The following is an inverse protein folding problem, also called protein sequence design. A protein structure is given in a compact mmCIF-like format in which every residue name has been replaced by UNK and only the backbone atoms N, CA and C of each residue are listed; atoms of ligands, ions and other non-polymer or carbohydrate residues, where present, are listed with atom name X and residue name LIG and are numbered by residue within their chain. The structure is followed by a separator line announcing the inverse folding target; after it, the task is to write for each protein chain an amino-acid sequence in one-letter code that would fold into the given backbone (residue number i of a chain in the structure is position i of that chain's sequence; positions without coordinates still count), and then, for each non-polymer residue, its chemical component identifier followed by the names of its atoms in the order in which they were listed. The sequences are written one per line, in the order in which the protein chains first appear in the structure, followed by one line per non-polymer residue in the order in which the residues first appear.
data_IF_152381299156
#
_entry.id   IF_152381299156
#
_cell.length_a   1.000
_cell.length_b   1.000
_cell.length_c   1.000
_cell.angle_alpha   90.00
_cell.angle_beta   90.00
_cell.angle_gamma   90.00
#
_symmetry.space_group_name_H-M   'P 1'
#
loop_
_entity.id
_entity.type
_entity.pdbx_description
1 polymer ?
#
# COMPACT_ATOMS: atom_id res chain seq x y z
N UNK A 1 20.97 -0.43 10.12
CA UNK A 1 19.93 -0.38 8.93
C UNK A 1 19.78 -1.98 8.38
N UNK A 2 20.56 -3.11 8.67
CA UNK A 2 20.63 -4.51 8.42
C UNK A 2 19.73 -5.29 8.91
N UNK A 3 19.13 -5.34 10.52
CA UNK A 3 18.28 -5.06 11.40
C UNK A 3 17.31 -5.47 10.57
N UNK A 4 16.82 -4.11 10.27
CA UNK A 4 15.51 -3.16 9.22
C UNK A 4 15.21 -3.84 7.89
N UNK A 5 16.55 -4.54 6.96
CA UNK A 5 16.21 -4.66 5.88
C UNK A 5 15.31 -6.36 5.79
N UNK A 6 15.31 -6.97 6.86
CA UNK A 6 14.84 -8.00 6.50
C UNK A 6 13.25 -7.73 6.61
N UNK A 7 12.73 -6.88 7.74
CA UNK A 7 11.53 -6.84 7.50
C UNK A 7 10.63 -6.05 7.05
N UNK A 8 11.72 -4.96 6.25
CA UNK A 8 11.63 -4.46 5.43
C UNK A 8 11.26 -5.00 4.09
N UNK A 9 11.91 -5.50 3.09
CA UNK A 9 11.88 -6.66 2.23
C UNK A 9 10.68 -7.65 2.06
N UNK A 10 10.63 -8.61 3.35
CA UNK A 10 9.65 -9.34 3.74
C UNK A 10 8.41 -8.66 3.69
N UNK A 11 8.13 -7.43 4.16
CA UNK A 11 6.64 -6.83 4.21
C UNK A 11 6.77 -5.93 2.72
N UNK A 12 7.62 -5.55 1.66
CA UNK A 12 7.72 -5.69 0.17
C UNK A 12 6.88 -6.26 -0.38
N UNK A 13 7.56 -7.51 -0.28
CA UNK A 13 6.70 -8.71 -1.26
C UNK A 13 5.56 -9.06 -0.81
N UNK A 14 5.12 -9.07 0.60
CA UNK A 14 3.93 -9.22 0.54
C UNK A 14 2.65 -8.63 0.18
N UNK A 15 3.11 -7.00 0.87
CA UNK A 15 2.75 -6.04 0.32
C UNK A 15 2.53 -5.96 -1.46
N UNK A 16 3.69 -5.98 -2.10
CA UNK A 16 3.21 -6.63 -3.32
C UNK A 16 2.55 -7.77 -4.25
N UNK A 17 2.86 -9.05 -3.47
CA UNK A 17 1.54 -10.43 -4.00
C UNK A 17 0.61 -9.65 -3.59
N UNK A 18 -0.37 -8.92 -2.49
CA UNK A 18 -1.28 -8.49 -2.34
C UNK A 18 -1.89 -7.42 -3.47
N UNK A 19 -1.22 -6.85 -3.51
CA UNK A 19 -1.41 -5.28 -4.56
C UNK A 19 -2.02 -6.15 -5.60
N UNK A 20 -1.14 -7.24 -6.57
CA UNK A 20 -1.56 -7.91 -7.44
C UNK A 20 -2.56 -8.41 -7.60
N UNK A 21 -2.79 -9.03 -6.36
CA UNK A 21 -4.28 -10.32 -6.48
C UNK A 21 -5.69 -9.23 -6.29
N UNK A 22 -5.32 -8.30 -5.39
CA UNK A 22 -6.57 -7.33 -5.14
C UNK A 22 -6.53 -6.05 -5.81
N UNK A 23 -5.46 -5.80 -6.84
CA UNK A 23 -5.94 -5.16 -8.13
C UNK A 23 -6.23 -6.02 -9.40
N UNK A 24 -5.84 -6.64 -9.82
CA UNK A 24 -6.20 -7.54 -10.51
C UNK A 24 -7.73 -7.76 -10.34
N UNK A 25 -8.17 -8.48 -9.47
CA UNK A 25 -9.32 -9.62 -9.42
C UNK A 25 -10.65 -8.47 -8.79
N UNK A 26 -9.95 -7.75 -8.00
CA UNK A 26 -11.17 -6.62 -7.18
C UNK A 26 -11.10 -5.20 -7.80
N UNK A 27 -9.91 -4.55 -8.35
CA UNK A 27 -10.03 -3.54 -8.72
C UNK A 27 -10.05 -2.97 -10.21
N UNK A 28 -9.60 -3.97 -10.81
CA UNK A 28 -9.48 -3.44 -12.44
C UNK A 28 -11.02 -4.34 -12.69
N UNK A 29 -11.87 -4.60 -12.24
CA UNK A 29 -12.87 -5.02 -12.89
C UNK A 29 -14.13 -3.71 -12.94
N UNK A 30 -13.87 -3.10 -12.32
CA UNK A 30 -14.75 -1.95 -11.87
C UNK A 30 -13.49 -0.52 -12.18
N UNK A 31 -12.26 -0.55 -12.05
CA UNK A 31 -11.89 0.60 -12.83
C UNK A 31 -12.15 1.82 -13.36
N UNK A 32 -12.03 2.99 -13.13
CA UNK A 32 -11.97 4.01 -13.61
C UNK A 32 -11.44 4.21 -14.81
N UNK A 33 -12.31 4.69 -16.23
CA UNK A 33 -10.84 4.96 -17.14
C UNK A 33 -9.98 6.06 -17.07
N UNK A 34 -8.50 5.64 -17.42
CA UNK A 34 -7.35 6.31 -17.15
C UNK A 34 -7.63 7.86 -17.74
N UNK A 35 -7.83 8.99 -17.16
CA UNK A 35 -7.85 10.06 -17.32
C UNK A 35 -6.68 10.77 -18.37
N UNK A 36 -5.95 10.40 -17.95
CA UNK A 36 -4.33 10.26 -18.97
C UNK A 36 -3.36 9.40 -19.18
N UNK A 37 -2.80 9.68 -20.54
CA UNK A 37 -1.83 8.24 -20.32
C UNK A 37 -0.32 8.02 -19.40
N UNK A 38 -0.43 7.15 -18.91
CA UNK A 38 0.69 6.67 -17.94
C UNK A 38 1.81 7.08 -18.70
N UNK A 39 2.52 7.68 -18.09
CA UNK A 39 3.49 8.27 -17.90
C UNK A 39 5.05 7.15 -18.54
N UNK A 40 5.07 6.25 -17.53
CA UNK A 40 5.83 5.19 -18.00
C UNK A 40 4.81 3.37 -18.18
N UNK A 41 5.66 2.64 -17.97
CA UNK A 41 5.16 1.02 -18.61
C UNK A 41 4.68 0.95 -16.96
N UNK A 42 3.40 0.64 -17.41
CA UNK A 42 2.77 -0.09 -16.24
C UNK A 42 3.86 -0.91 -14.96
N UNK A 43 4.31 -1.80 -15.49
CA UNK A 43 5.91 -2.56 -14.82
C UNK A 43 6.59 -1.67 -13.98
N UNK A 44 6.67 -0.71 -14.84
CA UNK A 44 8.02 -0.20 -13.76
C UNK A 44 7.20 1.16 -13.37
N UNK A 45 6.19 1.43 -13.31
CA UNK A 45 5.39 2.04 -12.48
C UNK A 45 4.96 1.59 -11.14
N UNK A 46 4.80 0.36 -10.95
CA UNK A 46 4.42 -0.11 -9.88
C UNK A 46 6.09 -0.38 -9.24
N UNK A 47 6.83 -1.04 -9.91
CA UNK A 47 8.42 -1.21 -9.14
C UNK A 47 8.97 0.16 -8.53
N UNK A 48 8.94 1.46 -9.69
CA UNK A 48 8.86 2.92 -8.65
C UNK A 48 8.22 3.17 -7.32
N UNK A 49 6.54 2.96 -7.59
CA UNK A 49 5.40 3.30 -6.43
C UNK A 49 6.06 2.11 -5.33
N UNK A 50 6.07 0.87 -5.54
CA UNK A 50 6.60 0.42 -4.04
C UNK A 50 7.58 0.22 -3.55
N UNK A 51 8.67 0.94 -4.58
CA UNK A 51 10.43 1.31 -3.59
C UNK A 51 9.76 2.36 -2.82
N UNK A 52 8.91 3.26 -3.49
CA UNK A 52 9.01 4.90 -2.42
C UNK A 52 7.69 4.27 -0.85
N UNK A 53 6.68 3.68 -1.46
CA UNK A 53 5.54 3.41 -0.52
C UNK A 53 6.45 2.45 1.03
N UNK A 54 7.38 1.54 0.48
CA UNK A 54 8.01 0.97 1.56
C UNK A 54 9.38 2.09 2.45
N UNK A 55 9.42 3.21 1.53
CA UNK A 55 10.74 3.52 2.16
C UNK A 55 9.29 4.97 3.34
N UNK A 56 8.65 5.40 2.30
CA UNK A 56 7.81 6.19 3.28
C UNK A 56 6.90 5.36 4.39
N UNK A 57 6.59 4.35 4.57
CA UNK A 57 5.99 3.03 5.62
C UNK A 57 6.97 2.95 6.54
N UNK A 58 8.66 2.95 5.90
CA UNK A 58 9.62 2.74 6.98
C UNK A 58 9.88 3.84 7.65
N UNK A 59 9.25 4.97 7.58
CA UNK A 59 9.82 6.60 7.53
C UNK A 59 8.84 6.71 8.97
N UNK A 60 7.57 6.35 8.14
CA UNK A 60 6.24 6.78 9.42
C UNK A 60 6.52 5.77 10.54
N UNK A 61 6.67 4.68 10.34
CA UNK A 61 6.94 3.70 11.17
C UNK A 61 7.91 3.99 12.65
N UNK A 62 9.51 4.42 12.02
CA UNK A 62 10.02 4.75 12.85
C UNK A 62 9.49 6.33 13.83
N UNK A 63 8.17 6.73 13.14
CA UNK A 63 7.93 7.75 14.34
C UNK A 63 7.13 7.36 14.72
N UNK A 64 6.13 6.60 14.70
CA UNK A 64 5.18 5.63 15.66
C UNK A 64 5.25 4.57 16.14
N UNK A 65 6.32 3.67 15.66
CA UNK A 65 6.77 2.70 16.42
C UNK A 65 6.02 1.57 16.55
N UNK A 66 4.79 1.75 15.96
CA UNK A 66 3.94 0.20 15.54
C UNK A 66 3.53 -0.11 14.13
N UNK A 67 4.11 -0.46 13.33
CA UNK A 67 3.98 -1.26 12.29
C UNK A 67 2.35 -1.55 11.85
N UNK A 68 1.51 -1.54 12.26
CA UNK A 68 0.03 -2.11 12.51
C UNK A 68 -0.31 -0.47 11.82
N UNK A 69 -0.14 0.40 13.01
CA UNK A 69 -0.75 1.48 12.89
C UNK A 69 -0.05 2.17 12.22
N UNK A 70 0.82 2.14 11.57
CA UNK A 70 1.73 3.10 10.62
C UNK A 70 0.82 2.32 9.22
N UNK A 71 1.09 1.40 9.13
CA UNK A 71 0.15 0.98 7.62
C UNK A 71 -1.26 1.34 7.66
N UNK A 72 -2.03 1.38 8.82
CA UNK A 72 -3.23 1.79 9.08
C UNK A 72 -3.40 3.52 8.68
N UNK A 73 -2.93 4.27 9.15
CA UNK A 73 -2.55 5.84 9.04
C UNK A 73 -2.39 5.83 7.02
N UNK A 74 -1.51 5.63 7.03
CA UNK A 74 -0.97 5.00 5.25
C UNK A 74 -2.56 5.32 4.48
N UNK A 75 -3.31 4.25 4.88
CA UNK A 75 -4.11 3.16 4.23
C UNK A 75 -5.10 4.35 4.27
N UNK A 76 -5.69 5.04 5.32
CA UNK A 76 -6.80 6.09 5.45
C UNK A 76 -6.17 7.57 4.91
N UNK A 77 -5.25 7.47 4.54
CA UNK A 77 -4.72 8.85 4.24
C UNK A 77 -4.57 9.10 2.64
N UNK A 78 -4.66 7.73 2.08
CA UNK A 78 -4.81 7.37 0.78
C UNK A 78 -6.12 7.11 0.22
N UNK A 79 -7.12 6.55 1.33
CA UNK A 79 -8.84 6.64 1.58
C UNK A 79 -9.27 8.33 0.76
N UNK A 80 -8.70 8.97 2.47
CA UNK A 80 -9.25 10.27 2.42
C UNK A 80 -8.75 11.24 0.96
N UNK A 81 -7.58 11.08 0.38
CA UNK A 81 -7.41 11.76 -0.35
C UNK A 81 -7.61 11.80 -1.97
N UNK A 82 -7.69 10.26 -2.32
CA UNK A 82 -7.56 9.60 -3.73
C UNK A 82 -8.83 8.62 -3.44
N UNK A 83 -9.77 8.05 -2.50
CA UNK A 83 -11.49 7.71 -2.75
C UNK A 83 -12.34 9.07 -2.20
N UNK A 84 -12.25 9.23 -1.07
CA UNK A 84 -13.32 10.57 -0.65
C UNK A 84 -13.13 11.41 -2.00
N UNK A 85 -11.56 12.69 -1.55
CA UNK A 85 -11.62 13.62 -2.21
C UNK A 85 -12.15 13.23 -3.74
N UNK A 86 -11.63 12.43 -4.76
CA UNK A 86 -11.95 12.18 -5.92
C UNK A 86 -13.31 11.73 -6.23
N UNK A 87 -13.93 10.98 -5.40
CA UNK A 87 -15.25 10.86 -5.71
C UNK A 87 -16.34 12.37 -5.48
N UNK A 88 -16.53 12.81 -4.58
CA UNK A 88 -16.51 14.34 -4.39
C UNK A 88 -16.69 15.39 -5.34
N UNK A 89 -15.58 15.11 -5.82
CA UNK A 89 -14.87 15.98 -7.04
C UNK A 89 -15.35 15.28 -8.56
N UNK A 90 -15.75 14.38 -8.90
CA UNK A 90 -16.35 13.52 -9.75
C UNK A 90 -15.27 13.02 -10.66
N UNK A 91 -13.97 13.04 -9.92
CA UNK A 91 -12.75 12.89 -10.60
C UNK A 91 -12.76 10.71 -10.77
N UNK A 92 -13.39 10.55 -9.64
CA UNK A 92 -13.75 9.01 -9.08
C UNK A 92 -14.71 8.40 -9.39
N UNK A 93 -15.33 6.90 -9.93
CA UNK A 93 -16.44 6.88 -9.66
C UNK A 93 -16.47 6.00 -8.40
N UNK A 94 -17.51 5.44 -7.81
CA UNK A 94 -17.92 5.11 -6.13
C UNK A 94 -17.53 3.58 -6.10
N UNK A 95 -17.64 3.00 -7.56
CA UNK A 95 -17.56 1.67 -7.55
C UNK A 95 -16.09 1.20 -7.09
N UNK A 96 -15.26 2.21 -8.27
CA UNK A 96 -13.83 2.12 -8.08
C UNK A 96 -13.07 2.35 -6.63
N UNK A 97 -13.74 3.41 -6.08
CA UNK A 97 -13.52 3.82 -4.74
C UNK A 97 -13.53 2.81 -3.90
N UNK A 98 -14.49 2.22 -3.51
CA UNK A 98 -15.10 1.54 -2.53
C UNK A 98 -14.11 -0.30 -2.90
N UNK A 99 -13.76 -0.33 -4.36
CA UNK A 99 -13.09 -1.14 -4.31
C UNK A 99 -11.46 -0.77 -4.02
N UNK A 100 -11.04 0.23 -4.44
CA UNK A 100 -9.77 1.04 -3.95
C UNK A 100 -9.57 0.65 -2.27
N UNK A 101 -10.81 0.78 -1.56
CA UNK A 101 -10.77 0.97 -0.07
C UNK A 101 -9.92 -0.39 0.27
N UNK A 102 -10.97 -1.18 -0.50
CA UNK A 102 -10.88 -2.77 0.46
C UNK A 102 -9.35 -3.19 -0.58
N UNK A 103 -8.55 -2.80 -1.35
CA UNK A 103 -7.27 -3.04 -1.75
C UNK A 103 -6.34 -2.74 -1.09
N UNK A 104 -6.65 -0.94 -0.79
CA UNK A 104 -5.84 -0.30 -0.03
C UNK A 104 -5.62 -0.94 1.68
N UNK A 105 -6.63 -0.92 2.08
CA UNK A 105 -6.99 -1.78 3.48
C UNK A 105 -6.01 -2.73 3.82
N UNK A 106 -6.51 -4.24 2.23
CA UNK A 106 -5.61 -5.54 2.46
C UNK A 106 -4.24 -5.16 2.39
N UNK A 107 -3.46 -4.47 1.64
CA UNK A 107 -1.99 -4.17 1.23
C UNK A 107 -1.30 -3.42 2.50
N UNK A 108 -2.29 -2.31 3.11
CA UNK A 108 -1.39 -1.90 4.68
C UNK A 108 -1.43 -2.68 5.79
N UNK A 109 -2.65 -3.58 5.57
CA UNK A 109 -2.70 -4.23 6.91
C UNK A 109 -1.50 -5.50 6.72
N UNK A 110 -1.60 -6.07 5.76
CA UNK A 110 -0.23 -7.18 5.08
C UNK A 110 0.82 -6.59 5.13
N UNK A 111 1.45 -5.27 5.16
CA UNK A 111 2.56 -5.12 5.05
C UNK A 111 2.94 -4.37 6.66
N UNK A 112 2.26 -4.22 7.67
CA UNK A 112 2.29 -3.79 8.63
C UNK A 112 2.32 -5.37 9.54
N UNK A 113 1.70 -5.65 9.30
CA UNK A 113 1.50 -7.33 10.29
C UNK A 113 3.28 -8.48 9.64
N UNK A 114 3.28 -8.10 8.67
CA UNK A 114 4.35 -8.99 7.75
C UNK A 114 5.72 -8.10 8.88
N UNK A 115 5.79 -6.69 8.20
CA UNK A 115 6.94 -6.09 9.20
C UNK A 115 7.15 -6.27 10.71
N UNK A 116 5.79 -6.07 11.43
CA UNK A 116 6.05 -6.55 12.90
C UNK A 116 6.12 -8.31 13.40
N UNK A 117 5.83 -8.97 12.67
CA UNK A 117 6.42 -10.38 12.72
C UNK A 117 7.85 -10.15 12.50
N UNK A 118 8.33 -9.88 11.69
CA UNK A 118 9.54 -9.94 11.00
C UNK A 118 10.62 -9.19 12.17
N UNK A 119 10.24 -8.41 12.75
CA UNK A 119 10.45 -6.99 13.54
C UNK A 119 10.92 -8.05 15.09
N UNK A 120 9.62 -8.50 15.50
CA UNK A 120 9.79 -8.84 16.62
C UNK A 120 10.78 -10.43 16.75
N UNK A 121 10.38 -11.25 16.03
CA UNK A 121 11.55 -12.47 15.92
C UNK A 121 12.78 -12.46 15.77
N UNK A 122 13.42 -11.08 16.11
CA UNK A 122 15.09 -10.50 15.58
C UNK A 122 15.44 -10.32 17.64
N UNK A 123 14.52 -10.50 18.28
CA UNK A 123 14.79 -10.79 19.59
C UNK A 123 15.09 -11.96 20.83
N UNK A 124 15.38 -13.03 20.05
CA UNK A 124 15.10 -14.43 20.61
C UNK A 124 16.82 -15.08 20.27
N UNK A 125 17.56 -14.24 20.50
CA UNK A 125 18.89 -14.94 20.49
C UNK A 125 19.93 -14.07 21.67
#
# INVERSE_FOLDING_TARGET
MSERMKPLLGALVAGYVVNIVGVTYVYFPVADSALYPPMVPTWLGLAIVSVLLILFFDWINQAVGNPMKSGIIIAVSQILLVDCLYVLNGNREIDSAVASVVVLLAIWCTIGFVYGKLSSGQGAG
#
